data_IF_582205119706
#
_entry.id   IF_582205119706
#
_cell.length_a   1.000
_cell.length_b   1.000
_cell.length_c   1.000
_cell.angle_alpha   90.00
_cell.angle_beta   90.00
_cell.angle_gamma   90.00
#
_symmetry.space_group_name_H-M   'P 1'
#
loop_
_entity.id
_entity.type
_entity.pdbx_description
1 polymer ?
#
# COMPACT_ATOMS: atom_id res chain seq x y z
N UNK A 1 -21.83 -9.24 -6.90
CA UNK A 1 -21.31 -8.30 -6.54
C UNK A 1 -19.53 -8.42 -7.30
N UNK A 2 -18.79 -7.26 -6.84
CA UNK A 2 -17.71 -7.40 -7.43
C UNK A 2 -16.60 -5.91 -6.90
N UNK A 3 -15.64 -6.21 -6.77
CA UNK A 3 -14.26 -5.39 -5.97
C UNK A 3 -13.00 -6.09 -6.37
N UNK A 4 -12.22 -4.86 -6.51
CA UNK A 4 -10.84 -4.89 -6.75
C UNK A 4 -10.42 -4.20 -4.99
N UNK A 5 -9.64 -5.30 -4.76
CA UNK A 5 -8.86 -5.02 -3.48
C UNK A 5 -7.17 -5.48 -3.93
N UNK A 6 -6.21 -5.01 -3.22
CA UNK A 6 -5.00 -5.12 -2.77
C UNK A 6 -4.78 -6.56 -2.51
N UNK A 7 -3.50 -7.36 -2.97
CA UNK A 7 -3.27 -8.58 -2.70
C UNK A 7 -2.05 -8.04 -1.57
N UNK A 8 -1.12 -9.16 -1.44
CA UNK A 8 0.08 -8.93 -0.10
C UNK A 8 0.45 -7.79 0.02
N UNK A 9 1.26 -7.42 1.31
CA UNK A 9 2.56 -6.14 1.67
C UNK A 9 3.59 -6.48 0.07
N UNK A 10 4.01 -8.13 0.37
CA UNK A 10 5.08 -8.57 -0.91
C UNK A 10 4.86 -8.48 -2.52
N UNK A 11 3.47 -8.34 -3.15
CA UNK A 11 2.67 -8.59 -3.81
C UNK A 11 2.79 -6.62 -4.10
N UNK A 12 2.78 -5.47 -3.30
CA UNK A 12 2.50 -4.28 -3.73
C UNK A 12 4.08 -3.58 -3.22
N UNK A 13 5.26 -3.22 -3.46
CA UNK A 13 6.55 -2.84 -2.88
C UNK A 13 6.10 -1.39 -3.00
N UNK A 14 5.11 -1.10 -4.46
CA UNK A 14 4.68 0.83 -4.24
C UNK A 14 3.69 1.38 -2.62
N UNK A 15 3.60 0.47 -2.28
CA UNK A 15 3.05 0.81 -0.93
C UNK A 15 3.84 0.77 0.08
N UNK A 16 4.30 -0.60 0.19
CA UNK A 16 4.90 -1.11 1.17
C UNK A 16 6.90 -0.89 1.64
N UNK A 17 7.41 -0.80 -0.13
CA UNK A 17 8.96 0.03 0.25
C UNK A 17 9.11 1.53 1.24
N UNK A 18 7.59 2.26 0.81
CA UNK A 18 7.93 3.84 1.44
C UNK A 18 8.35 3.58 3.11
N UNK A 19 6.96 2.96 3.47
CA UNK A 19 6.36 2.26 4.89
C UNK A 19 7.74 1.97 5.77
N UNK A 20 8.35 0.59 4.75
CA UNK A 20 9.58 -0.13 5.52
C UNK A 20 11.13 1.07 5.88
N UNK A 21 11.05 2.13 4.87
CA UNK A 21 12.29 3.01 4.71
C UNK A 21 11.81 3.56 6.16
N UNK A 22 10.82 4.72 6.00
CA UNK A 22 10.18 5.46 7.09
C UNK A 22 10.30 5.15 8.63
N UNK A 23 9.78 3.49 8.59
CA UNK A 23 10.16 2.68 9.96
C UNK A 23 11.66 2.51 10.49
N UNK A 24 12.42 2.90 9.31
CA UNK A 24 14.05 3.03 9.62
C UNK A 24 14.33 3.88 10.51
N UNK A 25 13.68 5.23 10.62
CA UNK A 25 13.89 6.56 11.63
C UNK A 25 12.64 6.77 12.26
N UNK A 26 11.68 6.37 12.46
CA UNK A 26 10.09 6.47 13.49
C UNK A 26 9.74 5.00 13.83
N UNK A 27 9.31 5.54 14.96
CA UNK A 27 8.39 4.25 15.49
C UNK A 27 7.28 4.06 14.86
N UNK A 28 7.23 2.54 15.01
CA UNK A 28 5.69 2.02 14.18
C UNK A 28 4.55 3.04 15.10
N UNK A 29 3.31 3.71 14.12
CA UNK A 29 2.17 4.28 14.93
C UNK A 29 1.45 2.93 16.28
N UNK A 30 1.44 3.73 17.36
CA UNK A 30 1.09 3.37 18.71
C UNK A 30 0.11 2.72 18.22
N UNK A 31 -0.53 1.42 19.56
CA UNK A 31 -1.82 1.10 19.85
C UNK A 31 -3.22 2.30 19.47
N UNK A 32 -3.02 3.19 20.14
CA UNK A 32 -3.89 4.62 19.93
C UNK A 32 -3.78 5.19 19.07
N UNK A 33 -2.77 4.24 18.25
CA UNK A 33 -2.94 5.56 16.78
C UNK A 33 -4.76 5.53 15.92
N UNK A 34 -4.91 6.42 15.78
CA UNK A 34 -6.34 6.67 14.98
C UNK A 34 -6.08 6.30 13.67
N UNK A 35 -5.89 5.07 13.09
CA UNK A 35 -6.01 4.10 12.51
C UNK A 35 -7.43 4.15 10.96
N UNK A 36 -7.43 4.40 9.94
CA UNK A 36 -8.64 4.60 9.80
C UNK A 36 -9.26 3.28 8.84
N UNK A 37 -9.23 2.16 9.92
CA UNK A 37 -9.77 1.14 9.95
C UNK A 37 -8.31 0.06 9.46
N UNK A 38 -8.66 -1.66 9.04
CA UNK A 38 -8.24 -2.52 9.01
C UNK A 38 -6.61 -2.45 8.14
N UNK A 39 -6.76 -1.55 7.68
CA UNK A 39 -5.49 -1.29 6.11
C UNK A 39 -5.83 -1.82 4.93
N UNK A 40 -4.85 -1.61 4.03
CA UNK A 40 -5.01 -1.38 2.30
C UNK A 40 -5.43 -2.78 2.08
N UNK A 41 -4.16 -3.97 2.72
CA UNK A 41 -3.98 -5.35 2.95
C UNK A 41 -5.19 -6.31 3.50
N UNK A 42 -6.28 -5.85 4.08
CA UNK A 42 -7.14 -6.51 5.21
C UNK A 42 -7.36 -7.67 3.77
N UNK A 43 -7.40 -7.33 2.89
CA UNK A 43 -8.79 -8.53 2.28
C UNK A 43 -7.67 -9.13 1.02
N UNK A 44 -6.31 -9.60 1.43
CA UNK A 44 -5.63 -10.16 0.50
C UNK A 44 -5.77 -11.42 0.65
N UNK A 45 -5.58 -12.08 1.95
CA UNK A 45 -5.92 -13.44 1.82
C UNK A 45 -7.01 -14.04 1.39
N UNK A 46 -6.94 -14.57 0.34
CA UNK A 46 -8.02 -15.28 -0.24
C UNK A 46 -8.47 -16.17 0.63
N UNK A 47 -8.32 -17.52 1.20
CA UNK A 47 -8.94 -18.03 2.25
C UNK A 47 -9.81 -17.39 3.25
N UNK A 48 -9.19 -16.23 3.71
CA UNK A 48 -10.22 -15.71 4.95
C UNK A 48 -10.94 -15.21 4.32
N UNK A 49 -11.26 -14.50 3.23
CA UNK A 49 -12.24 -13.21 2.48
C UNK A 49 -12.99 -14.34 1.93
N UNK A 50 -12.60 -15.29 1.06
CA UNK A 50 -13.72 -16.30 0.53
C UNK A 50 -14.51 -17.06 1.69
N UNK A 51 -14.32 -17.66 2.96
CA UNK A 51 -14.80 -17.91 4.18
C UNK A 51 -15.67 -17.01 4.63
N UNK A 52 -15.37 -15.19 4.67
CA UNK A 52 -16.37 -14.38 5.00
C UNK A 52 -17.40 -14.09 4.05
N UNK A 53 -16.81 -14.54 2.62
CA UNK A 53 -18.08 -14.00 1.90
C UNK A 53 -19.33 -15.27 1.63
N UNK A 54 -18.68 -16.53 1.72
CA UNK A 54 -19.28 -17.71 2.27
C UNK A 54 -20.49 -17.54 3.14
N UNK A 55 -19.91 -16.97 4.34
CA UNK A 55 -20.87 -17.06 5.64
C UNK A 55 -21.94 -15.85 5.79
N UNK A 56 -21.46 -14.87 4.60
CA UNK A 56 -22.37 -13.93 3.96
C UNK A 56 -23.67 -14.63 2.43
N UNK A 57 -23.12 -15.60 2.26
CA UNK A 57 -24.15 -16.06 1.92
C UNK A 57 -23.71 -15.93 0.09
N UNK A 58 -22.91 -15.58 -0.35
CA UNK A 58 -22.30 -15.21 -1.65
C UNK A 58 -21.78 -16.84 -2.38
N UNK A 59 -21.77 -17.21 -3.61
CA UNK A 59 -22.07 -18.39 -4.23
C UNK A 59 -21.05 -18.01 -5.02
N UNK A 60 -20.61 -19.17 -5.88
CA UNK A 60 -19.83 -18.57 -7.18
C UNK A 60 -19.00 -18.09 -6.89
N UNK A 61 -17.99 -18.07 -6.05
CA UNK A 61 -17.04 -16.95 -5.19
C UNK A 61 -15.56 -17.00 -6.15
N UNK A 62 -15.33 -16.05 -7.07
CA UNK A 62 -13.88 -15.79 -7.80
C UNK A 62 -12.65 -15.27 -7.77
N UNK A 63 -11.75 -15.57 -7.67
CA UNK A 63 -10.82 -14.81 -7.48
C UNK A 63 -9.76 -14.44 -8.25
N UNK A 64 -9.56 -13.46 -8.85
CA UNK A 64 -8.75 -13.05 -10.60
C UNK A 64 -7.64 -12.44 -10.06
N UNK A 65 -6.26 -12.65 -10.09
CA UNK A 65 -5.22 -11.82 -9.74
C UNK A 65 -4.91 -11.04 -11.04
N UNK A 66 -4.70 -9.77 -10.48
CA UNK A 66 -4.21 -8.33 -11.76
C UNK A 66 -2.96 -8.13 -11.82
N UNK A 67 -2.02 -7.74 -12.12
CA UNK A 67 -0.95 -7.35 -11.67
C UNK A 67 -0.38 -6.23 -12.95
N UNK A 68 -0.14 -5.06 -12.36
CA UNK A 68 0.32 -4.02 -13.35
C UNK A 68 1.08 -3.17 -12.81
N UNK A 69 1.96 -2.18 -13.69
CA UNK A 69 2.74 -1.26 -13.11
C UNK A 69 2.22 0.10 -12.61
N UNK A 70 2.43 0.64 -11.75
CA UNK A 70 2.45 1.76 -11.18
C UNK A 70 2.94 2.88 -11.31
N UNK A 71 2.74 3.88 -11.97
CA UNK A 71 3.48 5.27 -11.94
C UNK A 71 3.55 6.08 -10.64
N UNK A 72 4.86 6.24 -9.79
CA UNK A 72 5.05 6.90 -9.20
C UNK A 72 5.23 7.69 -8.66
N UNK A 73 5.49 8.21 -9.54
CA UNK A 73 6.10 9.62 -9.52
C UNK A 73 6.51 10.02 -11.36
N UNK A 74 6.74 11.45 -11.85
CA UNK A 74 7.36 11.89 -12.74
C UNK A 74 9.04 11.61 -12.41
N UNK A 75 9.33 12.39 -11.24
CA UNK A 75 10.33 12.84 -10.62
C UNK A 75 10.78 12.00 -9.65
N UNK A 76 12.13 11.79 -8.73
CA UNK A 76 11.99 11.22 -7.45
C UNK A 76 11.11 11.71 -6.41
N UNK A 77 11.26 13.42 -6.16
CA UNK A 77 11.05 14.20 -5.85
C UNK A 77 9.26 14.11 -5.54
N UNK A 78 8.77 14.02 -6.82
CA UNK A 78 7.58 13.46 -7.32
C UNK A 78 6.46 12.73 -6.50
N UNK A 79 7.76 11.19 -6.57
CA UNK A 79 7.33 9.76 -5.84
C UNK A 79 7.56 10.01 -4.48
N UNK A 80 8.39 10.12 -3.69
CA UNK A 80 8.44 11.25 -2.24
C UNK A 80 7.41 11.70 -2.12
N UNK A 81 7.21 13.04 -2.64
CA UNK A 81 6.09 13.79 -2.12
C UNK A 81 4.24 12.74 -2.37
N UNK A 82 4.33 11.96 -3.10
CA UNK A 82 3.34 11.04 -3.16
C UNK A 82 3.21 10.24 -2.37
N UNK A 83 4.33 9.12 -1.49
CA UNK A 83 4.42 8.24 -1.12
C UNK A 83 4.48 8.70 1.07
N UNK A 84 4.71 9.98 0.45
CA UNK A 84 4.35 10.97 2.53
C UNK A 84 3.08 11.28 2.38
N UNK A 85 2.26 11.91 1.14
CA UNK A 85 0.66 12.56 1.31
C UNK A 85 -0.08 11.13 1.39
N UNK A 86 0.06 10.14 1.04
CA UNK A 86 -1.01 8.76 1.07
C UNK A 86 -0.49 7.77 1.59
N UNK A 87 -0.93 6.94 1.77
CA UNK A 87 -0.44 5.61 2.30
C UNK A 87 -0.05 5.00 3.78
N UNK A 88 0.51 3.86 4.02
CA UNK A 88 0.73 3.51 4.85
C UNK A 88 2.08 4.22 5.31
N UNK A 89 2.88 4.99 4.79
CA UNK A 89 4.42 5.64 4.84
C UNK A 89 3.55 6.88 5.50
N UNK A 90 3.11 7.60 5.00
CA UNK A 90 2.19 9.15 4.97
C UNK A 90 1.24 8.40 6.77
N UNK A 91 0.68 8.09 6.67
CA UNK A 91 0.10 7.50 8.39
C UNK A 91 1.72 7.80 9.26
N UNK A 92 2.48 6.99 8.76
CA UNK A 92 3.37 6.81 9.90
C UNK A 92 4.11 8.31 9.96
N UNK A 93 4.42 8.98 9.20
CA UNK A 93 4.67 9.86 8.81
C UNK A 93 4.08 11.35 9.65
N UNK A 94 2.65 11.31 9.43
CA UNK A 94 1.59 11.75 10.28
C UNK A 94 1.68 11.87 11.93
N UNK A 95 1.77 10.67 12.22
CA UNK A 95 1.42 10.10 13.98
C UNK A 95 2.61 10.33 14.40
N UNK A 96 3.57 10.80 13.73
CA UNK A 96 5.26 10.78 14.64
C UNK A 96 5.19 12.22 14.68
N UNK A 97 4.48 13.02 14.09
CA UNK A 97 4.41 14.65 13.95
C UNK A 97 5.62 14.92 14.04
N UNK A 98 6.23 15.63 15.06
CA UNK A 98 7.60 16.93 15.26
C UNK A 98 8.58 15.52 14.98
N UNK A 99 8.37 14.81 15.81
CA UNK A 99 9.81 13.52 15.37
C UNK A 99 10.19 13.27 13.54
N UNK A 100 8.81 13.56 13.43
CA UNK A 100 9.24 13.22 11.69
C UNK A 100 9.54 14.05 10.82
N UNK A 101 9.21 15.71 10.86
CA UNK A 101 9.61 16.81 10.90
C UNK A 101 11.28 16.74 10.86
N UNK A 102 11.67 16.60 12.27
CA UNK A 102 12.91 16.39 12.68
C UNK A 102 13.95 15.75 11.58
N UNK A 103 13.44 14.58 11.22
CA UNK A 103 14.10 13.57 10.46
C UNK A 103 13.72 13.50 8.84
N UNK A 104 12.92 14.63 8.47
CA UNK A 104 12.14 14.80 7.12
C UNK A 104 13.17 14.73 6.25
N UNK A 105 14.81 15.22 6.09
CA UNK A 105 15.71 15.56 5.35
C UNK A 105 16.21 13.98 5.26
N UNK A 106 16.83 13.30 6.41
CA UNK A 106 17.11 11.57 6.19
C UNK A 106 16.48 10.95 5.92
N UNK A 107 14.88 10.81 6.32
CA UNK A 107 13.77 10.18 5.39
C UNK A 107 13.92 10.06 4.00
N UNK A 108 13.63 11.58 3.79
CA UNK A 108 13.81 11.52 1.66
C UNK A 108 14.68 11.00 1.41
N UNK A 109 16.28 11.79 1.94
CA UNK A 109 17.59 10.84 1.69
C UNK A 109 16.94 9.74 0.93
N UNK A 110 16.98 8.49 2.32
CA UNK A 110 16.81 7.74 2.32
C UNK A 110 15.61 7.15 1.53
N UNK A 111 14.67 7.44 1.44
CA UNK A 111 13.42 7.28 0.15
C UNK A 111 13.62 7.84 -1.04
N UNK A 112 14.99 8.99 -1.53
CA UNK A 112 15.71 8.77 -2.95
C UNK A 112 16.20 7.89 -3.42
N UNK A 113 16.74 7.50 -2.24
CA UNK A 113 17.89 6.07 -2.82
C UNK A 113 17.36 4.73 -3.15
N UNK A 114 16.27 4.79 -2.48
CA UNK A 114 15.23 3.43 -3.01
C UNK A 114 14.43 3.76 -3.64
N UNK A 115 13.97 4.81 -4.13
CA UNK A 115 13.13 5.28 -5.76
C UNK A 115 13.94 4.88 -6.64
N UNK A 116 15.36 5.73 -6.20
CA UNK A 116 16.20 5.59 -7.79
C UNK A 116 16.44 4.19 -8.10
N UNK A 117 16.43 3.54 -7.04
CA UNK A 117 16.32 1.33 -7.23
C UNK A 117 15.65 0.94 -8.54
N UNK A 118 14.25 1.99 -8.21
CA UNK A 118 13.27 1.51 -9.42
C UNK A 118 13.28 1.58 -10.26
N UNK A 119 12.44 0.81 -11.09
CA UNK A 119 12.51 0.73 -12.52
C UNK A 119 12.32 2.32 -12.94
N UNK A 120 12.94 2.59 -14.20
CA UNK A 120 12.14 4.17 -14.81
C UNK A 120 11.89 3.78 -16.10
N UNK A 121 10.89 4.82 -17.42
CA UNK A 121 10.72 4.63 -18.25
C UNK A 121 10.31 5.89 -18.60
N UNK A 122 9.71 6.36 -19.98
CA UNK A 122 9.71 7.29 -20.41
C UNK A 122 8.90 8.71 -19.96
N UNK A 123 7.81 7.82 -18.98
CA UNK A 123 6.58 8.70 -17.98
C UNK A 123 7.10 8.42 -16.41
N UNK A 124 8.51 8.12 -15.83
CA UNK A 124 8.69 8.46 -14.74
C UNK A 124 9.21 6.71 -14.19
N UNK A 125 9.46 7.11 -12.47
CA UNK A 125 9.61 5.89 -11.99
C UNK A 125 7.99 4.92 -11.62
N UNK A 126 8.34 3.48 -12.17
CA UNK A 126 7.51 2.65 -12.40
C UNK A 126 7.87 1.23 -11.79
N UNK A 127 6.89 0.84 -10.40
CA UNK A 127 6.70 0.13 -9.49
C UNK A 127 5.40 -0.91 -9.81
N UNK A 128 5.58 -2.27 -9.31
CA UNK A 128 4.91 -3.27 -9.57
C UNK A 128 3.65 -3.39 -8.69
N UNK A 129 2.25 -3.28 -9.04
CA UNK A 129 1.27 -3.40 -7.79
C UNK A 129 0.59 -5.05 -8.37
N UNK A 130 -0.39 -5.85 -7.68
CA UNK A 130 -1.10 -6.74 -7.42
C UNK A 130 -2.38 -7.14 -6.95
N UNK A 131 -3.25 -7.04 -7.39
CA UNK A 131 -4.31 -6.75 -7.24
C UNK A 131 -5.56 -7.80 -7.10
N UNK A 132 -6.11 -8.16 -6.68
CA UNK A 132 -7.75 -9.04 -6.41
C UNK A 132 -8.54 -8.49 -7.28
N UNK A 133 -9.04 -9.28 -8.36
CA UNK A 133 -10.62 -8.97 -8.56
C UNK A 133 -11.75 -10.22 -7.89
N UNK A 134 -12.53 -9.94 -6.96
CA UNK A 134 -13.00 -10.50 -6.56
C UNK A 134 -14.44 -10.51 -7.21
N UNK A 135 -15.00 -11.73 -7.49
CA UNK A 135 -16.47 -11.66 -7.63
C UNK A 135 -17.48 -12.80 -6.75
N UNK A 136 -18.57 -12.83 -6.62
CA UNK A 136 -19.40 -13.45 -6.28
C UNK A 136 -20.76 -13.23 -6.66
N UNK A 137 -21.43 -14.13 -6.88
CA UNK A 137 -23.19 -14.00 -6.81
C UNK A 137 -23.87 -13.73 -5.18
N UNK A 138 -24.71 -12.34 -5.34
CA UNK A 138 -25.92 -11.96 -3.92
C UNK A 138 -26.21 -13.40 -3.77
N UNK A 139 -26.54 -13.56 -2.37
CA UNK A 139 -27.35 -14.38 -1.58
C UNK A 139 -28.90 -14.15 -2.07
N UNK A 140 -29.77 -15.11 -2.01
CA UNK A 140 -30.49 -15.14 -3.21
C UNK A 140 -31.73 -15.06 -1.33
#
# INVERSE_FOLDING_TARGET
MTHIVWRTRDDNPWLSMAKEVVLKFLPPPGEDALTCGPGPFSMADEPMVRKMMEIAGYRDITFRRVDAPVLVGKTVEDAIGFQLAIGPAGEVFREAGSQAEAKRAEIETAMAAAINAQKKDADGIIMNSSSWIISGKNPS
#
